data_IF_753676749183
#
_entry.id   IF_753676749183
#
_cell.length_a   1.000
_cell.length_b   1.000
_cell.length_c   1.000
_cell.angle_alpha   90.00
_cell.angle_beta   90.00
_cell.angle_gamma   90.00
#
_symmetry.space_group_name_H-M   'P 1'
#
loop_
_entity.id
_entity.type
_entity.pdbx_description
1 polymer ?
#
# COMPACT_ATOMS: atom_id res chain seq x y z
N UNK A 1 57.88 -29.23 -93.61
CA UNK A 1 58.41 -29.41 -93.09
C UNK A 1 57.42 -27.98 -91.97
N UNK A 2 56.76 -28.19 -90.81
CA UNK A 2 56.15 -27.18 -90.29
C UNK A 2 56.14 -25.98 -90.12
N UNK A 3 55.48 -25.09 -91.03
CA UNK A 3 54.41 -24.35 -90.30
C UNK A 3 54.38 -23.06 -89.27
N UNK A 4 54.35 -21.97 -89.85
CA UNK A 4 53.71 -20.42 -89.09
C UNK A 4 53.28 -20.59 -87.96
N UNK A 5 54.02 -19.40 -86.98
CA UNK A 5 52.93 -18.43 -86.61
C UNK A 5 53.56 -16.95 -86.65
N UNK A 6 53.02 -15.84 -87.33
CA UNK A 6 53.45 -14.77 -87.13
C UNK A 6 52.99 -13.94 -85.90
N UNK A 7 54.09 -12.69 -85.47
CA UNK A 7 53.39 -11.95 -84.30
C UNK A 7 52.35 -12.01 -83.00
N UNK A 8 52.76 -12.43 -82.02
CA UNK A 8 52.43 -12.67 -80.87
C UNK A 8 52.48 -11.02 -80.07
N UNK A 9 51.62 -10.82 -80.10
CA UNK A 9 51.29 -8.91 -79.37
C UNK A 9 50.59 -9.67 -78.13
N UNK A 10 51.00 -8.95 -77.17
CA UNK A 10 50.78 -8.73 -75.60
C UNK A 10 49.46 -8.97 -75.88
N UNK A 11 48.50 -9.48 -75.43
CA UNK A 11 46.95 -9.70 -75.24
C UNK A 11 47.05 -8.86 -73.67
N UNK A 12 46.11 -7.53 -73.50
CA UNK A 12 45.56 -7.05 -72.94
C UNK A 12 45.25 -7.92 -71.82
N UNK A 13 45.39 -7.90 -70.31
CA UNK A 13 45.01 -8.48 -69.45
C UNK A 13 43.09 -7.73 -69.16
N UNK A 14 42.22 -8.60 -69.38
CA UNK A 14 40.79 -8.29 -69.56
C UNK A 14 40.07 -6.93 -68.06
N UNK A 15 40.18 -6.20 -68.72
CA UNK A 15 39.36 -5.25 -67.32
C UNK A 15 38.34 -5.94 -66.55
N UNK A 16 38.57 -6.10 -64.88
CA UNK A 16 37.46 -6.21 -64.37
C UNK A 16 36.20 -5.48 -63.99
N UNK A 17 35.15 -6.29 -64.80
CA UNK A 17 33.98 -5.47 -64.68
C UNK A 17 33.60 -5.44 -63.58
N UNK A 18 32.69 -4.43 -62.69
CA UNK A 18 31.42 -4.04 -61.88
C UNK A 18 31.04 -5.39 -61.35
N UNK A 19 30.25 -6.26 -62.53
CA UNK A 19 29.95 -7.08 -61.99
C UNK A 19 30.45 -8.52 -61.59
N UNK A 20 31.57 -8.79 -61.61
CA UNK A 20 32.65 -9.85 -61.38
C UNK A 20 33.23 -9.41 -60.12
N UNK A 21 32.37 -8.47 -59.58
CA UNK A 21 32.97 -8.19 -57.74
C UNK A 21 31.92 -9.20 -57.07
N UNK A 22 32.48 -9.81 -55.96
CA UNK A 22 31.18 -10.54 -55.01
C UNK A 22 30.39 -9.80 -53.98
N UNK A 23 29.42 -9.69 -53.92
CA UNK A 23 28.31 -8.88 -52.61
C UNK A 23 28.18 -9.55 -52.11
N UNK A 24 28.41 -9.38 -50.72
CA UNK A 24 28.17 -9.69 -49.07
C UNK A 24 27.01 -9.04 -48.80
N UNK A 25 25.61 -9.51 -47.96
CA UNK A 25 24.23 -9.01 -47.62
C UNK A 25 24.57 -7.48 -47.08
N UNK A 26 25.80 -6.68 -46.91
CA UNK A 26 25.94 -5.57 -46.43
C UNK A 26 26.23 -4.79 -47.80
N UNK A 27 26.95 -5.18 -48.87
CA UNK A 27 27.39 -4.62 -49.66
C UNK A 27 28.38 -5.64 -50.29
N UNK A 28 29.37 -4.70 -51.18
CA UNK A 28 30.31 -5.18 -52.14
C UNK A 28 31.52 -5.82 -51.21
N UNK A 29 32.03 -6.69 -51.76
CA UNK A 29 33.36 -7.27 -50.46
C UNK A 29 34.38 -6.63 -50.70
N UNK A 30 34.80 -6.30 -49.48
CA UNK A 30 36.39 -5.33 -49.57
C UNK A 30 37.44 -5.71 -50.02
N UNK A 31 37.89 -6.85 -49.79
CA UNK A 31 38.69 -7.98 -50.17
C UNK A 31 38.45 -7.94 -51.70
N UNK A 32 37.20 -8.03 -52.65
CA UNK A 32 37.38 -8.20 -53.99
C UNK A 32 37.31 -6.94 -55.08
N UNK A 33 36.59 -5.84 -53.76
CA UNK A 33 37.02 -4.42 -54.54
C UNK A 33 38.14 -4.30 -54.53
N UNK A 34 39.04 -4.35 -53.89
CA UNK A 34 40.61 -4.08 -53.47
C UNK A 34 41.53 -4.52 -54.50
N UNK A 35 41.30 -6.18 -54.63
CA UNK A 35 41.78 -6.70 -56.00
C UNK A 35 41.02 -6.49 -57.57
N UNK A 36 40.29 -6.16 -57.13
CA UNK A 36 39.69 -5.10 -58.73
C UNK A 36 40.52 -3.89 -59.26
N UNK A 37 40.58 -3.30 -57.94
CA UNK A 37 41.30 -1.94 -57.98
C UNK A 37 42.75 -2.17 -57.99
N UNK A 38 43.54 -3.46 -57.78
CA UNK A 38 44.99 -3.68 -57.93
C UNK A 38 44.97 -4.33 -59.41
N UNK A 39 44.22 -5.20 -59.73
CA UNK A 39 44.02 -5.77 -61.34
C UNK A 39 43.98 -4.36 -61.97
N UNK A 40 43.20 -3.39 -62.18
CA UNK A 40 43.02 -2.05 -62.60
C UNK A 40 44.22 -1.35 -62.89
N UNK A 41 44.99 -1.15 -61.81
CA UNK A 41 45.98 -0.36 -61.52
C UNK A 41 47.53 -1.19 -62.33
N UNK A 42 47.51 -2.51 -62.48
CA UNK A 42 48.07 -3.36 -63.12
C UNK A 42 48.19 -3.24 -64.74
N UNK A 43 46.98 -3.35 -64.76
CA UNK A 43 46.50 -2.88 -66.53
C UNK A 43 46.46 -1.36 -66.72
N UNK A 44 46.61 -0.37 -65.97
CA UNK A 44 46.95 0.85 -66.42
C UNK A 44 48.28 1.24 -66.65
N UNK A 45 49.16 0.68 -65.75
CA UNK A 45 50.67 0.20 -65.59
C UNK A 45 51.00 -0.22 -67.14
N UNK A 46 50.23 -1.31 -67.76
CA UNK A 46 50.66 -2.13 -68.65
C UNK A 46 50.34 -1.23 -70.08
N UNK A 47 49.43 -0.55 -69.46
CA UNK A 47 49.02 0.40 -70.98
C UNK A 47 49.91 1.61 -71.07
N UNK A 48 49.91 2.12 -70.04
CA UNK A 48 51.08 2.68 -69.76
C UNK A 48 52.54 2.60 -70.06
N UNK A 49 53.15 1.52 -70.48
CA UNK A 49 53.63 1.23 -70.61
C UNK A 49 53.72 0.54 -72.29
N UNK A 50 53.13 0.00 -72.24
CA UNK A 50 52.73 -0.15 -74.21
C UNK A 50 52.55 1.61 -74.87
N UNK A 51 51.82 2.93 -74.38
CA UNK A 51 51.99 4.24 -74.56
C UNK A 51 53.42 4.30 -75.07
N UNK A 52 54.54 4.02 -73.93
CA UNK A 52 55.45 4.68 -73.88
C UNK A 52 56.39 3.92 -75.14
N UNK A 53 55.72 2.61 -74.97
CA UNK A 53 56.60 1.95 -76.51
C UNK A 53 56.17 2.60 -77.79
N UNK A 54 55.04 2.36 -77.74
CA UNK A 54 54.46 3.07 -78.95
C UNK A 54 54.71 5.05 -79.36
N UNK A 55 55.07 5.38 -78.49
CA UNK A 55 55.77 6.70 -77.97
C UNK A 55 56.98 6.93 -78.40
N UNK A 56 57.82 5.73 -78.14
CA UNK A 56 59.35 5.74 -78.42
C UNK A 56 58.89 5.01 -80.12
N UNK A 57 58.41 4.02 -80.76
CA UNK A 57 58.10 4.26 -81.72
C UNK A 57 57.85 4.93 -82.81
N UNK A 58 57.02 5.85 -82.34
CA UNK A 58 56.57 6.79 -82.99
C UNK A 58 57.40 8.06 -82.91
N UNK A 59 58.48 7.89 -82.29
CA UNK A 59 59.82 9.02 -82.27
C UNK A 59 60.35 8.73 -83.27
N UNK A 60 60.68 7.15 -83.79
CA UNK A 60 61.77 6.62 -85.07
C UNK A 60 60.97 7.09 -86.43
N UNK A 61 59.98 8.15 -86.51
CA UNK A 61 60.14 9.10 -87.75
C UNK A 61 58.56 8.62 -88.31
N UNK A 62 57.91 9.32 -87.67
CA UNK A 62 56.49 9.40 -89.06
C UNK A 62 55.73 10.18 -88.33
N UNK A 63 56.10 11.25 -88.53
CA UNK A 63 55.43 13.04 -88.46
C UNK A 63 54.11 13.14 -88.74
N UNK A 64 53.25 13.15 -88.78
CA UNK A 64 51.70 13.27 -88.81
C UNK A 64 51.23 14.33 -87.61
N UNK A 65 51.81 15.49 -88.10
CA UNK A 65 51.28 16.84 -87.20
C UNK A 65 49.61 16.56 -87.26
N UNK A 66 49.07 16.07 -86.51
CA UNK A 66 47.43 16.13 -86.59
C UNK A 66 47.23 18.14 -86.27
N UNK A 67 47.16 18.75 -87.38
CA UNK A 67 47.09 19.77 -87.36
C UNK A 67 46.22 20.73 -85.60
N UNK A 68 46.74 21.52 -85.68
CA UNK A 68 46.51 22.24 -83.44
C UNK A 68 44.35 22.23 -83.81
N UNK A 69 44.00 22.40 -84.79
CA UNK A 69 43.01 22.74 -84.86
C UNK A 69 41.79 21.39 -84.51
N UNK A 70 42.97 20.25 -85.24
CA UNK A 70 42.07 19.00 -85.13
C UNK A 70 41.63 18.63 -83.00
N UNK A 71 42.77 18.91 -82.37
CA UNK A 71 43.18 18.62 -81.41
C UNK A 71 42.32 19.41 -80.34
N UNK A 72 42.38 20.69 -80.85
CA UNK A 72 41.41 21.74 -80.56
C UNK A 72 39.95 21.08 -80.31
N UNK A 73 39.96 20.97 -81.57
CA UNK A 73 37.80 20.29 -82.06
C UNK A 73 38.16 19.26 -81.16
N UNK A 74 38.74 18.46 -81.15
CA UNK A 74 38.41 17.12 -80.10
C UNK A 74 38.82 17.07 -78.05
N UNK A 75 38.95 18.30 -78.13
CA UNK A 75 39.06 18.96 -76.79
C UNK A 75 37.77 19.86 -76.30
N UNK A 76 37.15 20.50 -77.45
CA UNK A 76 35.87 21.31 -77.24
C UNK A 76 34.73 20.28 -77.22
N UNK A 77 34.71 19.16 -78.04
CA UNK A 77 34.13 17.87 -77.66
C UNK A 77 34.09 16.88 -76.42
N UNK A 78 35.35 16.65 -76.44
CA UNK A 78 35.44 16.57 -74.64
C UNK A 78 34.82 17.13 -73.84
N UNK A 79 35.67 18.30 -73.66
CA UNK A 79 34.43 19.42 -72.80
C UNK A 79 33.50 19.40 -72.87
N UNK A 80 32.49 19.45 -73.71
CA UNK A 80 30.79 19.24 -74.09
C UNK A 80 30.63 18.11 -73.35
N UNK A 81 31.09 16.78 -74.02
CA UNK A 81 30.66 15.58 -73.52
C UNK A 81 30.95 15.46 -71.81
N UNK A 82 31.72 16.10 -71.32
CA UNK A 82 31.90 16.17 -69.89
C UNK A 82 30.88 17.24 -69.27
N UNK A 83 30.77 18.03 -69.73
CA UNK A 83 29.39 18.94 -69.70
C UNK A 83 28.01 17.86 -69.71
N UNK A 84 27.96 17.36 -70.82
CA UNK A 84 26.50 16.68 -70.73
C UNK A 84 26.50 15.55 -69.42
N UNK A 85 27.89 14.59 -69.62
CA UNK A 85 27.94 13.68 -68.55
C UNK A 85 27.34 14.49 -67.28
N UNK A 86 28.20 15.76 -66.73
CA UNK A 86 28.03 16.20 -65.46
C UNK A 86 26.41 16.55 -65.42
N UNK A 87 25.85 16.88 -66.58
CA UNK A 87 24.19 17.16 -66.50
C UNK A 87 23.41 15.67 -66.16
N UNK A 88 23.86 14.82 -66.27
CA UNK A 88 23.23 13.20 -66.58
C UNK A 88 23.46 12.77 -65.20
N UNK A 89 24.71 13.34 -64.17
CA UNK A 89 24.83 12.78 -62.80
C UNK A 89 23.91 13.69 -61.96
N UNK A 90 23.89 14.96 -62.25
CA UNK A 90 23.51 16.23 -61.34
C UNK A 90 22.25 15.23 -61.71
N UNK A 91 21.40 15.14 -62.44
CA UNK A 91 20.18 14.58 -62.57
C UNK A 91 19.64 13.47 -61.73
N UNK A 92 20.31 12.47 -62.16
CA UNK A 92 20.55 11.19 -61.34
C UNK A 92 20.65 11.31 -59.98
N UNK A 93 21.52 12.12 -59.28
CA UNK A 93 21.86 12.28 -58.10
C UNK A 93 20.45 12.95 -57.48
N UNK A 94 19.61 14.10 -58.18
CA UNK A 94 18.57 14.48 -57.76
C UNK A 94 17.52 13.44 -57.45
N UNK A 95 17.51 12.86 -58.61
CA UNK A 95 16.30 12.01 -58.75
C UNK A 95 16.57 10.66 -57.80
N UNK A 96 17.94 10.40 -57.02
CA UNK A 96 18.00 9.62 -56.47
C UNK A 96 17.82 9.93 -54.50
N UNK A 97 18.50 11.42 -54.18
CA UNK A 97 17.48 12.03 -53.47
C UNK A 97 16.31 12.11 -53.21
N UNK A 98 15.48 12.19 -53.91
CA UNK A 98 14.16 12.51 -53.95
C UNK A 98 13.71 11.10 -53.60
N UNK A 99 13.94 10.31 -54.19
CA UNK A 99 13.93 8.95 -53.99
C UNK A 99 13.62 8.38 -52.37
N UNK A 100 15.14 8.69 -51.95
CA UNK A 100 15.33 8.60 -50.62
C UNK A 100 14.71 9.45 -49.16
N UNK A 101 14.26 10.59 -49.87
CA UNK A 101 13.29 11.74 -49.20
C UNK A 101 12.11 10.87 -49.16
N UNK A 102 11.29 11.17 -49.81
CA UNK A 102 10.14 10.56 -49.87
C UNK A 102 10.16 9.23 -49.63
N UNK A 103 10.67 8.22 -49.07
CA UNK A 103 10.82 6.73 -48.92
C UNK A 103 10.99 7.51 -47.40
N UNK A 104 11.99 8.36 -46.89
CA UNK A 104 12.04 8.29 -45.36
C UNK A 104 11.06 9.31 -44.96
N UNK A 105 10.09 10.28 -45.60
CA UNK A 105 9.09 11.08 -44.99
C UNK A 105 7.95 9.89 -45.24
N UNK A 106 7.90 9.06 -45.87
CA UNK A 106 7.02 8.25 -45.61
C UNK A 106 6.80 7.42 -44.54
N UNK A 107 8.08 6.97 -43.87
CA UNK A 107 8.60 5.74 -43.02
C UNK A 107 8.64 6.93 -41.66
N UNK A 108 8.69 7.96 -41.69
CA UNK A 108 8.59 9.14 -40.58
C UNK A 108 7.22 9.43 -40.40
N UNK A 109 6.33 9.96 -41.55
CA UNK A 109 4.95 9.28 -40.83
C UNK A 109 4.37 8.51 -40.59
N UNK A 110 4.87 6.83 -41.33
CA UNK A 110 4.00 5.80 -40.66
C UNK A 110 5.10 5.92 -38.78
N UNK A 111 5.87 5.87 -38.68
CA UNK A 111 6.41 6.25 -37.18
C UNK A 111 5.33 6.91 -36.04
N UNK A 112 5.37 8.30 -36.67
CA UNK A 112 4.37 8.67 -35.92
C UNK A 112 2.72 8.67 -36.13
N UNK A 113 2.62 8.17 -36.79
CA UNK A 113 1.29 7.55 -36.21
C UNK A 113 1.16 6.27 -35.43
N UNK A 114 2.51 5.23 -35.57
CA UNK A 114 2.26 4.21 -34.89
C UNK A 114 2.58 4.94 -33.45
N UNK A 115 3.24 5.84 -33.37
CA UNK A 115 3.40 6.44 -32.00
C UNK A 115 2.13 7.18 -31.19
N UNK A 116 1.49 7.84 -32.53
CA UNK A 116 0.05 8.32 -31.66
C UNK A 116 -0.64 7.35 -31.50
N UNK A 117 -0.63 6.02 -32.06
CA UNK A 117 -1.71 4.93 -31.81
C UNK A 117 -1.19 4.67 -29.95
N UNK A 118 0.15 4.51 -29.76
CA UNK A 118 0.53 3.89 -28.62
C UNK A 118 0.23 4.98 -27.65
N UNK A 119 0.60 5.94 -27.88
CA UNK A 119 0.13 6.77 -27.02
C UNK A 119 -1.47 6.61 -26.48
N UNK A 120 -2.11 6.85 -27.33
CA UNK A 120 -3.88 6.71 -27.55
C UNK A 120 -4.14 5.20 -26.54
N UNK A 121 -3.34 4.15 -26.97
CA UNK A 121 -3.52 2.91 -25.76
C UNK A 121 -3.22 3.30 -24.52
N UNK A 122 -2.33 4.07 -24.26
CA UNK A 122 -1.59 4.07 -23.21
C UNK A 122 -2.51 4.82 -22.40
N UNK A 123 -3.09 6.28 -22.90
CA UNK A 123 -4.09 6.66 -22.18
C UNK A 123 -5.30 6.14 -21.97
N UNK A 124 -6.11 4.99 -22.96
CA UNK A 124 -7.08 4.29 -22.39
C UNK A 124 -6.84 3.04 -21.31
N UNK A 125 -5.42 2.82 -21.47
CA UNK A 125 -5.09 2.19 -19.95
C UNK A 125 -4.94 2.53 -18.71
N UNK A 126 -4.56 4.00 -18.57
CA UNK A 126 -4.56 4.99 -17.55
C UNK A 126 -6.19 5.05 -17.55
N UNK A 127 -6.70 5.35 -18.10
CA UNK A 127 -8.34 5.82 -17.84
C UNK A 127 -9.06 4.58 -16.94
N UNK A 128 -8.18 3.63 -17.70
CA UNK A 128 -9.00 2.53 -17.21
C UNK A 128 -8.81 1.90 -16.08
N UNK A 129 -7.34 2.11 -15.55
CA UNK A 129 -6.65 1.42 -14.28
C UNK A 129 -7.38 2.83 -13.25
N UNK A 130 -7.67 3.96 -13.40
CA UNK A 130 -8.28 4.87 -12.75
C UNK A 130 -9.44 4.85 -12.30
N UNK A 131 -10.35 3.89 -12.95
CA UNK A 131 -11.60 3.64 -13.13
C UNK A 131 -11.61 2.23 -11.68
N UNK A 132 -10.44 1.54 -12.42
CA UNK A 132 -10.39 0.14 -11.53
C UNK A 132 -10.05 0.70 -10.44
N UNK A 133 -9.59 1.57 -9.72
CA UNK A 133 -9.08 1.78 -8.59
C UNK A 133 -10.09 2.86 -8.22
N UNK A 134 -10.61 3.69 -8.39
CA UNK A 134 -11.78 4.21 -7.71
C UNK A 134 -12.88 3.42 -7.60
N UNK A 135 -13.18 2.23 -8.13
CA UNK A 135 -14.11 1.23 -8.10
C UNK A 135 -13.44 0.32 -6.53
N UNK A 136 -12.21 0.07 -6.64
CA UNK A 136 -11.66 -0.80 -5.84
C UNK A 136 -11.81 0.09 -4.19
N UNK A 137 -11.70 0.87 -4.66
CA UNK A 137 -11.50 2.36 -3.61
C UNK A 137 -12.78 2.37 -2.75
N UNK A 138 -13.93 2.37 -3.84
CA UNK A 138 -15.44 2.64 -3.35
C UNK A 138 -16.00 1.40 -2.91
N UNK A 139 -15.53 0.24 -3.43
CA UNK A 139 -15.92 -1.20 -2.91
C UNK A 139 -15.32 -1.68 -1.14
N UNK A 140 -13.96 -0.87 -1.12
CA UNK A 140 -13.21 -1.27 0.42
C UNK A 140 -14.03 -0.44 1.45
N UNK A 141 -14.28 1.02 0.88
CA UNK A 141 -14.87 1.80 1.37
C UNK A 141 -16.53 1.24 2.15
N UNK A 142 -17.27 0.76 0.92
CA UNK A 142 -18.51 0.34 1.60
C UNK A 142 -18.22 -0.86 2.59
N UNK A 143 -17.59 -1.66 2.16
CA UNK A 143 -17.23 -2.88 2.86
C UNK A 143 -16.80 -2.47 4.48
N UNK A 144 -15.51 -1.49 4.49
CA UNK A 144 -15.30 -1.03 5.88
C UNK A 144 -16.22 -0.48 6.63
N UNK A 145 -17.38 0.33 6.02
CA UNK A 145 -18.92 0.82 6.30
C UNK A 145 -19.66 -0.43 7.19
N UNK A 146 -19.90 -1.50 6.49
CA UNK A 146 -20.50 -2.41 6.44
C UNK A 146 -19.98 -3.06 7.91
N UNK A 147 -18.69 -3.71 7.49
CA UNK A 147 -18.05 -4.11 8.90
C UNK A 147 -17.86 -3.34 10.36
N UNK A 148 -18.08 -2.20 10.46
CA UNK A 148 -17.89 -1.28 11.39
C UNK A 148 -19.55 -1.18 11.71
N UNK A 149 -21.05 -1.14 10.73
CA UNK A 149 -21.35 -1.03 11.35
C UNK A 149 -22.28 -2.60 12.02
N UNK A 150 -22.29 -3.65 11.50
CA UNK A 150 -22.01 -4.95 11.86
C UNK A 150 -21.60 -5.33 13.32
N UNK A 151 -20.35 -4.75 13.22
CA UNK A 151 -19.53 -4.62 14.76
C UNK A 151 -19.79 -4.15 15.64
N UNK A 152 -20.25 -2.98 15.30
CA UNK A 152 -21.48 -2.19 16.57
C UNK A 152 -22.72 -2.27 16.64
N UNK A 153 -23.27 -3.44 15.80
CA UNK A 153 -24.53 -3.87 16.15
C UNK A 153 -24.59 -4.51 17.11
N UNK A 154 -23.54 -5.59 16.69
CA UNK A 154 -23.18 -7.05 17.75
C UNK A 154 -22.50 -6.53 19.07
N UNK A 155 -21.71 -5.62 19.05
CA UNK A 155 -21.45 -4.97 20.47
C UNK A 155 -22.37 -4.65 21.10
N UNK A 156 -23.50 -3.94 20.47
CA UNK A 156 -24.66 -2.93 21.26
C UNK A 156 -25.44 -4.26 21.53
N UNK A 157 -25.44 -5.68 20.52
CA UNK A 157 -26.66 -6.37 21.37
C UNK A 157 -25.60 -7.26 22.44
N UNK A 158 -24.47 -7.74 22.13
CA UNK A 158 -23.24 -8.18 23.64
C UNK A 158 -23.79 -7.53 24.94
N UNK A 159 -23.57 -5.90 24.81
CA UNK A 159 -23.59 -5.29 25.92
C UNK A 159 -25.15 -5.35 26.42
N UNK A 160 -26.15 -5.20 25.59
CA UNK A 160 -27.65 -5.56 26.19
C UNK A 160 -28.07 -6.95 26.85
N UNK A 161 -27.02 -8.00 26.31
CA UNK A 161 -27.68 -9.28 27.09
C UNK A 161 -26.57 -9.64 28.15
N UNK A 162 -25.43 -8.79 28.25
CA UNK A 162 -24.75 -8.78 29.61
C UNK A 162 -25.45 -7.79 30.96
N UNK A 163 -26.04 -6.63 30.29
CA UNK A 163 -26.82 -5.89 31.01
C UNK A 163 -28.01 -6.89 31.98
N UNK A 164 -28.95 -7.47 31.10
CA UNK A 164 -29.84 -8.36 31.02
C UNK A 164 -29.28 -9.39 32.29
N UNK A 165 -28.33 -9.90 32.01
CA UNK A 165 -27.95 -11.17 32.82
C UNK A 165 -27.27 -10.98 34.39
N UNK A 166 -26.89 -9.40 34.37
CA UNK A 166 -26.31 -8.40 35.52
C UNK A 166 -27.79 -8.18 36.08
N UNK A 167 -28.69 -7.77 35.82
CA UNK A 167 -30.02 -7.44 36.34
C UNK A 167 -30.36 -8.71 37.05
N UNK A 168 -30.66 -9.60 36.23
CA UNK A 168 -30.89 -11.25 36.96
C UNK A 168 -30.18 -11.18 38.14
N UNK A 169 -28.97 -11.64 37.89
CA UNK A 169 -28.06 -11.71 38.96
C UNK A 169 -28.17 -10.91 40.41
N UNK A 170 -28.16 -9.36 39.96
CA UNK A 170 -28.84 -8.63 40.95
C UNK A 170 -29.82 -8.67 41.64
N UNK A 171 -30.98 -8.79 40.29
CA UNK A 171 -32.29 -9.55 41.81
C UNK A 171 -32.21 -10.82 42.13
N UNK A 172 -31.78 -12.11 41.97
CA UNK A 172 -31.14 -13.24 42.57
C UNK A 172 -30.48 -13.37 43.86
N UNK A 173 -29.92 -11.87 43.94
CA UNK A 173 -28.85 -11.62 44.98
C UNK A 173 -29.47 -11.14 45.94
N UNK A 174 -30.35 -10.32 45.24
CA UNK A 174 -31.46 -9.62 46.37
C UNK A 174 -32.35 -10.36 47.15
N UNK A 175 -32.82 -11.28 46.48
CA UNK A 175 -34.14 -12.13 46.72
C UNK A 175 -32.86 -12.97 47.85
N UNK A 176 -31.99 -13.89 47.53
CA UNK A 176 -31.18 -14.74 48.31
C UNK A 176 -30.89 -13.90 49.42
N UNK A 177 -30.68 -12.61 49.37
CA UNK A 177 -30.09 -11.80 50.82
C UNK A 177 -31.62 -11.39 51.43
N UNK A 178 -32.50 -11.04 51.05
CA UNK A 178 -34.02 -11.37 52.12
C UNK A 178 -34.56 -12.43 52.38
N UNK A 179 -34.27 -13.61 51.63
CA UNK A 179 -34.86 -15.01 52.45
C UNK A 179 -33.30 -15.47 53.70
N UNK A 180 -32.81 -14.91 53.57
CA UNK A 180 -31.28 -15.15 54.30
C UNK A 180 -31.42 -14.71 55.53
N UNK A 181 -31.51 -13.09 55.81
CA UNK A 181 -32.55 -11.92 56.23
C UNK A 181 -33.53 -12.71 57.16
N UNK A 182 -34.77 -13.41 56.44
CA UNK A 182 -35.81 -13.64 56.68
C UNK A 182 -35.67 -14.95 57.39
N UNK A 183 -34.77 -16.04 57.19
CA UNK A 183 -34.45 -17.22 58.09
C UNK A 183 -33.93 -16.92 59.03
N UNK A 184 -33.01 -15.95 59.21
CA UNK A 184 -31.79 -15.46 60.43
C UNK A 184 -32.85 -15.05 61.20
N UNK A 185 -33.69 -13.81 61.60
CA UNK A 185 -35.24 -13.30 61.81
C UNK A 185 -35.68 -14.41 62.53
N UNK A 186 -36.43 -15.14 61.76
CA UNK A 186 -37.04 -16.72 62.18
C UNK A 186 -35.97 -17.63 63.71
N UNK A 187 -35.07 -17.76 63.13
CA UNK A 187 -34.14 -18.59 63.98
C UNK A 187 -33.80 -17.75 65.35
N UNK A 188 -33.57 -16.56 65.13
CA UNK A 188 -33.44 -15.82 66.38
C UNK A 188 -35.06 -15.67 67.05
N UNK A 189 -36.15 -15.22 66.70
CA UNK A 189 -37.43 -15.43 67.33
C UNK A 189 -37.44 -16.80 68.01
N UNK A 190 -37.08 -18.07 67.19
CA UNK A 190 -37.58 -19.59 67.67
C UNK A 190 -36.50 -19.62 68.66
N UNK A 191 -35.40 -19.24 68.84
CA UNK A 191 -34.28 -19.26 70.43
C UNK A 191 -34.90 -18.49 71.16
N UNK A 192 -35.39 -17.04 70.81
CA UNK A 192 -35.98 -16.56 71.94
C UNK A 192 -37.49 -17.01 72.56
N UNK A 193 -38.22 -17.24 71.67
CA UNK A 193 -39.13 -18.51 72.38
C UNK A 193 -39.13 -19.36 73.35
N UNK A 194 -37.61 -20.30 72.87
CA UNK A 194 -37.52 -21.63 73.39
C UNK A 194 -36.63 -20.95 74.62
N UNK A 195 -36.31 -20.05 74.40
CA UNK A 195 -35.73 -19.27 76.05
C UNK A 195 -36.68 -18.72 76.96
N UNK A 196 -37.88 -17.85 76.54
CA UNK A 196 -38.51 -17.92 77.06
C UNK A 196 -39.42 -18.76 77.81
N UNK A 197 -40.01 -19.86 76.77
CA UNK A 197 -40.74 -21.17 77.60
C UNK A 197 -39.30 -21.81 78.65
N UNK A 198 -38.56 -22.04 78.35
CA UNK A 198 -37.57 -22.31 79.71
C UNK A 198 -37.23 -21.67 81.14
N UNK A 199 -37.46 -20.46 80.77
CA UNK A 199 -37.42 -19.39 82.09
C UNK A 199 -38.58 -19.75 82.46
N UNK A 200 -39.74 -19.79 82.09
CA UNK A 200 -40.76 -19.39 82.41
C UNK A 200 -41.18 -21.16 83.37
N UNK A 201 -40.64 -22.43 82.88
CA UNK A 201 -40.81 -23.37 82.98
C UNK A 201 -39.25 -23.30 84.40
N UNK A 202 -38.66 -23.01 84.86
CA UNK A 202 -38.06 -22.55 85.76
C UNK A 202 -38.55 -21.83 86.74
N UNK A 203 -38.92 -20.59 86.58
CA UNK A 203 -39.74 -19.85 87.37
C UNK A 203 -41.05 -20.73 87.81
N UNK A 204 -41.38 -21.13 87.15
CA UNK A 204 -42.91 -22.30 87.99
C UNK A 204 -42.25 -23.22 88.82
N UNK A 205 -41.35 -24.24 88.57
CA UNK A 205 -40.72 -24.68 89.24
C UNK A 205 -40.09 -24.10 90.87
N UNK A 206 -39.65 -22.86 90.47
CA UNK A 206 -38.96 -22.27 91.59
C UNK A 206 -40.38 -21.65 92.97
N UNK A 207 -41.19 -20.85 92.04
CA UNK A 207 -42.27 -21.11 92.61
C UNK A 207 -42.90 -21.82 93.00
N UNK A 208 -43.64 -22.81 92.53
CA UNK A 208 -43.67 -24.29 93.47
C UNK A 208 -42.96 -24.44 95.10
N UNK A 209 -41.66 -24.59 94.69
CA UNK A 209 -40.89 -24.83 95.81
C UNK A 209 -40.44 -24.16 96.72
N UNK A 210 -40.73 -22.61 96.73
CA UNK A 210 -41.01 -21.97 97.51
C UNK A 210 -41.69 -21.47 98.84
N UNK A 211 -43.44 -22.07 97.60
CA UNK A 211 -44.84 -22.13 97.98
C UNK A 211 -44.19 -23.56 99.27
N UNK A 212 -43.74 -24.51 98.74
CA UNK A 212 -43.49 -25.76 99.79
C UNK A 212 -42.49 -25.49 101.06
N UNK A 213 -41.47 -24.74 100.78
CA UNK A 213 -41.09 -24.18 101.60
C UNK A 213 -41.38 -23.25 102.95
N UNK A 214 -42.56 -22.08 102.15
CA UNK A 214 -43.46 -21.69 103.13
C UNK A 214 -44.51 -22.47 103.93
N UNK A 215 -45.16 -23.31 102.84
CA UNK A 215 -45.78 -23.67 103.80
C UNK A 215 -44.97 -24.94 104.79
N UNK A 216 -44.03 -25.40 104.81
CA UNK A 216 -43.62 -26.32 105.59
C UNK A 216 -43.21 -25.72 106.97
N UNK A 217 -42.99 -24.01 106.72
CA UNK A 217 -42.44 -22.88 107.65
C UNK A 217 -43.46 -22.44 108.73
N UNK A 218 -45.10 -22.91 108.07
CA UNK A 218 -46.58 -22.81 108.76
C UNK A 218 -46.41 -22.06 108.32
N UNK A 219 -46.11 -20.79 107.93
CA UNK A 219 -47.19 -19.78 107.04
C UNK A 219 -48.80 -20.07 106.21
N UNK A 220 -49.83 -19.38 106.55
CA UNK A 220 -51.24 -20.62 105.96
C UNK A 220 -50.83 -19.49 104.22
N UNK A 221 -52.22 -20.17 103.89
CA UNK A 221 -52.29 -19.96 102.02
C UNK A 221 -52.58 -18.48 101.68
N UNK A 222 -53.06 -17.64 102.28
CA UNK A 222 -53.27 -16.54 102.97
C UNK A 222 -52.15 -15.52 102.92
N UNK A 223 -51.08 -15.41 103.64
CA UNK A 223 -50.22 -15.31 103.89
C UNK A 223 -48.91 -15.55 103.46
N UNK A 224 -48.87 -17.19 102.59
CA UNK A 224 -48.08 -17.14 101.18
C UNK A 224 -48.33 -16.15 100.22
N UNK A 225 -49.37 -16.11 100.11
CA UNK A 225 -50.02 -14.68 98.42
C UNK A 225 -49.92 -13.42 98.77
N UNK A 226 -49.84 -12.99 100.22
CA UNK A 226 -49.03 -11.73 100.54
C UNK A 226 -47.59 -11.57 100.10
N UNK A 227 -46.74 -12.08 100.97
CA UNK A 227 -45.33 -12.64 100.58
C UNK A 227 -45.01 -12.61 98.94
N UNK A 228 -45.46 -13.48 98.12
CA UNK A 228 -45.79 -13.09 96.73
C UNK A 228 -45.79 -12.27 96.21
N UNK A 229 -47.13 -11.43 96.13
CA UNK A 229 -47.56 -10.34 96.01
C UNK A 229 -46.33 -8.90 96.33
N UNK A 230 -45.72 -9.28 97.31
CA UNK A 230 -44.26 -8.56 97.89
C UNK A 230 -43.41 -8.34 97.22
N UNK A 231 -42.65 -9.73 97.02
CA UNK A 231 -41.86 -9.96 95.89
C UNK A 231 -42.14 -9.81 94.39
N UNK A 232 -43.02 -9.62 94.31
CA UNK A 232 -43.45 -9.37 92.36
C UNK A 232 -43.60 -7.50 92.66
N UNK A 233 -44.09 -7.26 93.46
CA UNK A 233 -43.97 -5.89 93.70
C UNK A 233 -42.30 -4.60 93.48
N UNK A 234 -41.34 -5.67 94.70
CA UNK A 234 -40.24 -5.42 94.59
C UNK A 234 -39.51 -5.66 93.31
N UNK A 235 -39.77 -7.04 93.10
CA UNK A 235 -39.04 -7.38 91.66
C UNK A 235 -39.39 -6.48 90.30
N UNK A 236 -40.92 -5.79 90.14
CA UNK A 236 -41.04 -4.96 89.07
C UNK A 236 -40.27 -3.39 89.46
N UNK A 237 -40.28 -3.04 90.84
CA UNK A 237 -39.46 -1.77 90.79
C UNK A 237 -38.29 -1.68 90.70
N UNK A 238 -37.33 -3.18 90.75
CA UNK A 238 -36.01 -3.26 90.36
C UNK A 238 -35.91 -3.41 89.22
N UNK A 239 -36.78 -3.93 88.08
CA UNK A 239 -36.77 -4.12 86.65
C UNK A 239 -37.05 -2.82 86.14
N UNK A 240 -38.26 -1.78 86.86
CA UNK A 240 -38.13 0.14 86.44
C UNK A 240 -36.81 0.52 86.55
N UNK A 241 -36.33 0.38 88.05
CA UNK A 241 -34.64 0.93 88.32
C UNK A 241 -34.22 0.63 87.24
N UNK A 242 -34.30 -0.70 86.45
CA UNK A 242 -32.97 -0.78 85.51
C UNK A 242 -33.50 -0.54 84.32
N UNK A 243 -34.70 -0.41 84.05
CA UNK A 243 -34.96 0.12 82.03
C UNK A 243 -34.39 1.89 82.27
N UNK A 244 -33.09 1.65 82.08
CA UNK A 244 -32.58 3.47 81.27
C UNK A 244 -33.32 3.44 80.45
N UNK A 245 -33.76 4.41 79.84
CA UNK A 245 -34.94 4.70 78.31
C UNK A 245 -32.85 4.51 77.51
N UNK A 246 -33.64 3.88 76.30
CA UNK A 246 -32.94 3.94 75.34
C UNK A 246 -32.04 5.05 74.72
N UNK A 247 -30.46 5.37 74.76
CA UNK A 247 -29.88 6.88 74.26
C UNK A 247 -30.13 6.30 72.86
N UNK A 248 -30.50 7.71 72.51
CA UNK A 248 -30.55 7.74 70.59
C UNK A 248 -29.55 6.92 70.39
N UNK A 249 -29.90 6.46 69.50
CA UNK A 249 -28.83 5.56 68.31
C UNK A 249 -28.26 6.71 67.52
N UNK A 250 -26.33 6.92 67.68
CA UNK A 250 -26.58 7.43 66.82
C UNK A 250 -26.08 7.24 66.00
N UNK A 251 -26.29 8.04 64.23
CA UNK A 251 -26.55 7.10 63.12
C UNK A 251 -24.89 6.98 62.99
N UNK A 252 -24.95 5.53 62.30
CA UNK A 252 -23.95 5.29 62.16
C UNK A 252 -22.90 5.97 61.26
N UNK A 253 -22.02 6.48 61.84
CA UNK A 253 -21.01 7.15 60.87
C UNK A 253 -20.19 6.51 59.43
N UNK A 254 -20.92 6.88 57.86
CA UNK A 254 -20.62 6.60 57.32
C UNK A 254 -18.91 5.91 56.89
N UNK A 255 -18.56 4.84 57.08
CA UNK A 255 -17.46 4.54 56.89
C UNK A 255 -16.44 5.14 55.63
N UNK A 256 -15.97 5.80 55.90
CA UNK A 256 -14.89 6.32 54.80
C UNK A 256 -14.49 5.34 53.84
N UNK A 257 -14.82 5.72 52.51
CA UNK A 257 -14.76 5.34 51.25
C UNK A 257 -12.90 5.09 51.26
N UNK A 258 -12.87 3.60 50.92
CA UNK A 258 -11.28 2.86 50.48
C UNK A 258 -10.37 3.81 50.25
N UNK A 259 -8.82 3.72 50.51
CA UNK A 259 -7.75 4.24 50.22
C UNK A 259 -7.79 4.48 48.48
N UNK A 260 -6.94 5.37 47.94
CA UNK A 260 -7.18 5.30 46.10
C UNK A 260 -5.98 4.46 45.46
N UNK A 261 -6.03 3.04 45.44
CA UNK A 261 -5.38 2.27 44.50
C UNK A 261 -4.45 2.86 43.48
N UNK A 262 -3.41 3.15 43.85
CA UNK A 262 -2.57 3.36 42.53
C UNK A 262 -2.98 2.44 41.40
N UNK A 263 -2.75 3.30 40.66
CA UNK A 263 -3.26 3.02 38.81
C UNK A 263 -2.13 2.67 38.71
N UNK A 264 -2.21 1.39 37.41
CA UNK A 264 -0.88 0.58 36.79
C UNK A 264 -0.66 1.79 35.70
N UNK A 265 1.16 1.46 35.32
CA UNK A 265 1.88 2.15 34.39
C UNK A 265 1.23 2.04 32.88
N UNK A 266 0.41 3.46 32.42
CA UNK A 266 0.10 2.80 30.95
C UNK A 266 1.78 2.59 30.09
N UNK A 267 1.43 2.19 29.50
CA UNK A 267 2.99 1.80 28.73
C UNK A 267 3.05 2.85 27.90
N UNK A 268 4.29 3.18 27.93
CA UNK A 268 4.71 3.95 26.59
C UNK A 268 5.35 3.14 25.47
N UNK A 269 4.09 3.57 24.60
CA UNK A 269 4.14 3.65 22.89
C UNK A 269 4.01 4.69 22.36
N UNK A 270 4.93 4.61 21.20
CA UNK A 270 4.83 6.25 20.38
C UNK A 270 4.98 7.61 20.65
N UNK A 271 6.31 8.25 19.92
CA UNK A 271 6.74 8.46 19.20
C UNK A 271 6.58 10.16 18.67
N UNK A 272 8.00 10.64 18.64
CA UNK A 272 7.86 12.00 17.23
C UNK A 272 7.26 12.90 17.82
N UNK A 273 7.82 14.13 18.87
CA UNK A 273 7.84 15.69 18.66
C UNK A 273 9.09 16.18 18.56
N UNK A 274 9.82 17.09 17.91
CA UNK A 274 9.15 17.99 16.79
C UNK A 274 10.60 18.86 17.11
N UNK A 275 11.24 18.71 15.48
CA UNK A 275 12.26 19.84 15.11
C UNK A 275 11.82 20.73 14.69
N UNK A 276 10.78 21.43 14.49
CA UNK A 276 10.65 22.97 13.73
C UNK A 276 11.82 23.80 13.35
N UNK A 277 11.87 23.88 12.33
CA UNK A 277 12.67 25.34 11.45
C UNK A 277 12.06 26.20 10.26
N UNK A 278 11.15 26.86 10.97
CA UNK A 278 11.09 28.47 10.19
C UNK A 278 10.75 28.30 8.27
N UNK A 279 10.17 29.29 8.21
CA UNK A 279 9.97 30.16 6.94
C UNK A 279 9.48 29.67 5.44
N UNK A 280 8.76 29.81 4.62
CA UNK A 280 8.28 30.51 3.99
C UNK A 280 7.24 31.36 2.85
N UNK A 281 6.38 32.00 3.35
CA UNK A 281 5.57 32.12 2.12
C UNK A 281 5.91 33.73 1.79
N UNK A 282 5.80 33.76 0.12
CA UNK A 282 5.00 34.61 -0.17
C UNK A 282 4.25 34.36 -1.71
N UNK A 283 3.02 35.06 -1.68
CA UNK A 283 2.12 35.84 -2.95
C UNK A 283 1.56 35.38 -3.52
N UNK A 284 0.09 35.40 -3.51
CA UNK A 284 -0.82 35.36 -3.96
C UNK A 284 -0.51 36.43 -5.57
N UNK A 285 -0.94 36.17 -6.71
CA UNK A 285 -1.45 36.74 -7.37
C UNK A 285 -2.67 36.53 -8.36
N UNK A 286 -3.21 37.10 -7.81
CA UNK A 286 -4.83 37.30 -9.04
C UNK A 286 -4.92 37.71 -10.32
N UNK A 287 -5.05 37.77 -11.69
CA UNK A 287 -5.66 37.73 -12.54
C UNK A 287 -6.45 36.88 -13.07
N UNK A 288 -7.23 36.57 -13.53
CA UNK A 288 -9.01 37.02 -14.08
C UNK A 288 -8.20 38.03 -15.32
N UNK A 289 -8.46 37.61 -16.25
CA UNK A 289 -8.78 38.22 -17.35
C UNK A 289 -9.93 37.45 -18.09
N UNK A 290 -11.02 37.48 -17.57
CA UNK A 290 -12.18 37.00 -18.93
C UNK A 290 -12.11 37.92 -20.21
N UNK A 291 -12.83 37.39 -20.95
CA UNK A 291 -13.44 38.22 -22.00
C UNK A 291 -13.24 39.98 -22.85
N UNK A 292 -12.57 39.51 -23.93
CA UNK A 292 -13.58 40.02 -25.30
C UNK A 292 -13.22 39.31 -26.75
#
# INVERSE_FOLDING_TARGET
MATQEPGQQPSLTALPRLEDIPRKADGYDTDGVREAFEAFRRHSAQLQAQLRVLQAASRSGQTVEPTGHAVRMDALHLIRSAAEFADTVESDAQRASEAQLSKTEEEVRRRRREQQDREAEIERYRQESERQRAELLNNARNEARELLANANRDATQELREAEAKGSRLLEQSRHQATELTNSARAEVEQTLEWARAQAAAILSRAQSGTEQLLAAAGLGEEEIKRVGEAIVEAARESIEATRTPPAAARPATAVSAAPPVPAPPAAESSTGAEAADAASEPADESQDEQQS
#
